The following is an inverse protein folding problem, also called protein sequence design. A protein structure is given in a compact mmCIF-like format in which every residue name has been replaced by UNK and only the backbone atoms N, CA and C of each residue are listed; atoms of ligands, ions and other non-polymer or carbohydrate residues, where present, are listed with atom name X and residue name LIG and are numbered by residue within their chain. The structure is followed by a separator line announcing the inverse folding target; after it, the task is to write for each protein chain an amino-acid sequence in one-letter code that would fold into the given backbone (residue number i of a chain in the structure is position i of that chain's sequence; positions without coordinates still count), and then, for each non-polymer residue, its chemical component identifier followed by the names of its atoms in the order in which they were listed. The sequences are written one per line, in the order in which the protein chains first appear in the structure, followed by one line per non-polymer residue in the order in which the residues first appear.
data_IF_184671857646
#
_entry.id   IF_184671857646
#
_cell.length_a   1.000
_cell.length_b   1.000
_cell.length_c   1.000
_cell.angle_alpha   90.00
_cell.angle_beta   90.00
_cell.angle_gamma   90.00
#
_symmetry.space_group_name_H-M   'P 1'
#
loop_
_entity.id
_entity.type
_entity.pdbx_description
1 polymer ?
#
# COMPACT_ATOMS: atom_id res chain seq x y z
N UNK A 1 -12.26 -20.92 -19.88
CA UNK A 1 -10.97 -21.26 -19.96
C UNK A 1 -9.79 -21.18 -20.83
N UNK A 2 -10.09 -21.19 -22.19
CA UNK A 2 -8.91 -20.70 -22.96
C UNK A 2 -8.81 -19.10 -23.21
N UNK A 3 -9.60 -18.13 -23.22
CA UNK A 3 -9.17 -16.60 -23.24
C UNK A 3 -8.49 -16.75 -22.25
N UNK A 4 -8.89 -17.14 -20.86
CA UNK A 4 -7.87 -17.04 -19.39
C UNK A 4 -6.67 -17.37 -19.39
N UNK A 5 -6.27 -18.27 -20.35
CA UNK A 5 -5.41 -19.35 -20.31
C UNK A 5 -4.43 -18.41 -21.19
N UNK A 6 -4.99 -17.42 -22.33
CA UNK A 6 -4.17 -16.97 -22.65
C UNK A 6 -4.12 -15.89 -22.80
N UNK A 7 -5.08 -14.95 -22.24
CA UNK A 7 -4.91 -13.44 -21.39
C UNK A 7 -3.51 -13.36 -20.19
N UNK A 8 -3.24 -15.05 -19.71
CA UNK A 8 -2.53 -15.41 -18.67
C UNK A 8 -1.13 -15.13 -19.54
N UNK A 9 -1.11 -15.95 -20.51
CA UNK A 9 0.17 -16.14 -21.20
C UNK A 9 0.85 -15.30 -22.04
N UNK A 10 0.02 -13.93 -22.41
CA UNK A 10 0.43 -12.79 -22.75
C UNK A 10 0.94 -11.97 -21.52
N UNK A 11 0.16 -11.96 -20.63
CA UNK A 11 0.65 -11.07 -19.32
C UNK A 11 2.17 -11.82 -18.72
N UNK A 12 2.48 -13.31 -19.05
CA UNK A 12 3.62 -13.87 -18.63
C UNK A 12 5.23 -13.04 -19.74
N UNK A 13 4.68 -12.66 -20.68
CA UNK A 13 6.12 -12.11 -21.75
C UNK A 13 5.37 -10.60 -21.59
N UNK A 14 4.49 -9.85 -21.66
CA UNK A 14 3.90 -8.59 -21.70
C UNK A 14 5.24 -7.22 -21.29
N UNK A 15 5.95 -7.41 -20.09
CA UNK A 15 6.54 -6.82 -19.79
C UNK A 15 8.10 -7.16 -19.97
N UNK A 16 9.35 -6.85 -19.65
CA UNK A 16 10.46 -7.48 -19.69
C UNK A 16 11.46 -5.96 -18.72
N UNK A 17 11.31 -6.41 -17.71
CA UNK A 17 11.94 -5.30 -16.55
C UNK A 17 13.54 -5.92 -16.89
N UNK A 18 14.28 -4.01 -16.97
CA UNK A 18 16.02 -4.68 -16.90
C UNK A 18 16.74 -4.76 -15.76
N UNK A 19 15.89 -5.62 -14.95
CA UNK A 19 16.58 -5.70 -13.40
C UNK A 19 15.21 -6.61 -12.69
N UNK A 20 15.44 -7.60 -12.05
CA UNK A 20 14.61 -8.26 -11.01
C UNK A 20 13.67 -9.39 -11.61
N UNK A 21 13.06 -10.08 -10.80
CA UNK A 21 12.18 -11.28 -11.17
C UNK A 21 10.82 -10.25 -11.42
N UNK A 22 10.32 -11.11 -12.82
CA UNK A 22 8.84 -11.15 -12.91
C UNK A 22 7.78 -11.68 -12.95
N UNK A 23 6.88 -11.84 -12.18
CA UNK A 23 6.41 -12.76 -11.22
C UNK A 23 4.69 -12.28 -12.13
N UNK A 24 4.10 -13.36 -12.53
CA UNK A 24 2.31 -13.01 -12.86
C UNK A 24 1.64 -14.74 -12.37
N UNK A 25 1.26 -14.09 -11.07
CA UNK A 25 0.20 -15.09 -10.58
C UNK A 25 -1.11 -14.79 -11.44
N UNK A 26 -1.85 -16.27 -11.00
CA UNK A 26 -2.82 -16.65 -11.86
C UNK A 26 -4.12 -15.83 -10.71
N UNK A 27 -5.18 -15.45 -10.84
CA UNK A 27 -5.81 -15.20 -9.87
C UNK A 27 -6.48 -16.62 -9.39
N UNK A 28 -6.37 -16.93 -7.80
CA UNK A 28 -7.07 -17.83 -7.40
C UNK A 28 -8.93 -17.79 -7.56
N UNK A 29 -9.31 -17.02 -7.86
CA UNK A 29 -10.99 -17.04 -8.22
C UNK A 29 -11.39 -16.30 -9.63
N UNK A 30 -12.55 -16.84 -10.16
CA UNK A 30 -12.93 -16.52 -11.67
C UNK A 30 -13.97 -15.65 -11.23
N UNK A 31 -14.36 -14.47 -10.45
CA UNK A 31 -15.12 -13.62 -10.21
C UNK A 31 -14.77 -12.16 -10.56
N UNK A 32 -15.90 -11.46 -11.11
CA UNK A 32 -15.81 -9.83 -11.27
C UNK A 32 -14.64 -9.12 -10.46
N UNK A 33 -14.43 -9.24 -9.04
CA UNK A 33 -13.58 -8.96 -7.87
C UNK A 33 -12.79 -9.73 -7.36
N UNK A 34 -12.43 -10.58 -8.30
CA UNK A 34 -11.22 -11.98 -7.99
C UNK A 34 -9.89 -11.00 -7.30
N UNK A 35 -9.58 -9.87 -7.68
CA UNK A 35 -8.13 -9.27 -7.18
C UNK A 35 -9.14 -8.66 -5.68
N UNK A 36 -9.91 -8.38 -5.22
CA UNK A 36 -10.44 -7.60 -4.29
C UNK A 36 -10.60 -8.48 -2.56
N UNK A 37 -10.78 -9.63 -3.15
CA UNK A 37 -10.86 -10.86 -1.96
C UNK A 37 -9.88 -10.68 -1.03
N UNK A 38 -10.38 -10.78 0.24
CA UNK A 38 -9.01 -11.07 1.38
C UNK A 38 -8.09 -11.80 1.04
N UNK A 39 -8.24 -13.22 0.58
CA UNK A 39 -7.29 -14.14 0.47
C UNK A 39 -6.20 -13.73 -0.42
N UNK A 40 -6.81 -12.80 -1.17
CA UNK A 40 -5.68 -12.11 -2.64
C UNK A 40 -4.17 -11.32 -1.55
N UNK A 41 -4.29 -10.92 -0.67
CA UNK A 41 -3.62 -10.31 0.61
C UNK A 41 -2.70 -11.17 0.82
N UNK A 42 -3.48 -12.04 1.65
CA UNK A 42 -2.57 -13.37 2.16
C UNK A 42 -1.48 -13.75 0.96
N UNK A 43 -2.29 -13.90 -0.22
CA UNK A 43 -1.54 -14.46 -1.45
C UNK A 43 -0.30 -13.72 -2.14
N UNK A 44 -0.27 -12.31 -2.27
CA UNK A 44 0.87 -11.48 -1.98
C UNK A 44 1.54 -10.89 -0.99
N UNK A 45 1.18 -11.58 0.03
CA UNK A 45 1.99 -11.36 1.81
C UNK A 45 3.12 -12.45 1.60
N UNK A 46 2.39 -13.78 0.74
CA UNK A 46 3.03 -14.97 1.22
C UNK A 46 4.46 -14.97 -0.07
N UNK A 47 3.66 -14.68 -1.13
CA UNK A 47 4.94 -14.40 -2.31
C UNK A 47 6.21 -13.55 -2.14
N UNK A 48 5.35 -12.21 -1.55
CA UNK A 48 6.03 -11.72 -1.13
C UNK A 48 7.35 -11.98 -0.35
N UNK A 49 6.74 -12.77 0.88
CA UNK A 49 7.75 -13.20 1.81
C UNK A 49 8.89 -13.73 1.25
N UNK A 50 8.30 -15.14 0.64
CA UNK A 50 8.75 -16.42 -0.05
C UNK A 50 10.15 -15.98 -0.65
N UNK A 51 9.57 -15.13 -1.99
CA UNK A 51 11.01 -14.48 -2.64
C UNK A 51 12.04 -13.74 -1.56
N UNK A 52 11.92 -12.62 -0.61
CA UNK A 52 12.63 -12.28 0.47
C UNK A 52 13.26 -13.29 0.94
N UNK A 53 12.68 -14.37 1.37
CA UNK A 53 13.78 -15.63 2.08
C UNK A 53 14.45 -16.37 1.30
N UNK A 54 13.89 -16.86 -0.25
CA UNK A 54 14.51 -17.63 -1.03
C UNK A 54 15.30 -17.06 -2.20
N UNK A 55 14.79 -16.08 -2.92
CA UNK A 55 15.17 -14.87 -3.23
C UNK A 55 16.17 -13.69 -3.15
N UNK A 56 16.27 -13.64 -2.22
CA UNK A 56 16.83 -12.72 -1.32
C UNK A 56 16.89 -10.87 -2.12
N UNK A 57 15.18 -10.85 -2.48
CA UNK A 57 15.12 -9.73 -2.87
C UNK A 57 14.60 -8.49 -1.76
N UNK A 58 15.12 -7.56 -2.74
CA UNK A 58 14.92 -6.10 -1.66
C UNK A 58 14.17 -6.25 -1.37
N UNK A 59 13.50 -6.03 -0.24
CA UNK A 59 11.74 -5.98 0.07
C UNK A 59 11.16 -4.33 0.05
N UNK A 60 12.61 -3.18 -0.17
CA UNK A 60 11.89 -1.99 -0.27
C UNK A 60 12.22 -1.51 -1.86
N UNK A 61 11.95 -2.83 -2.54
CA UNK A 61 12.17 -2.90 -4.17
C UNK A 61 10.86 -3.67 -4.64
N UNK A 62 9.92 -4.11 -4.46
CA UNK A 62 8.60 -4.87 -4.78
C UNK A 62 8.00 -3.83 -5.31
N UNK A 63 7.25 -4.32 -6.45
CA UNK A 63 6.42 -3.44 -7.44
C UNK A 63 5.34 -4.24 -7.69
N UNK A 64 4.00 -3.53 -7.98
CA UNK A 64 2.88 -4.43 -8.36
C UNK A 64 2.06 -3.42 -9.31
N UNK A 65 1.75 -4.06 -10.24
CA UNK A 65 0.87 -3.73 -11.25
C UNK A 65 -0.14 -4.77 -12.53
N UNK A 66 -1.14 -3.46 -12.56
CA UNK A 66 -1.92 -5.31 -13.67
C UNK A 66 -2.54 -4.43 -14.20
N UNK A 67 -2.91 -4.67 -15.15
CA UNK A 67 -3.47 -4.69 -16.81
C UNK A 67 -5.54 -5.03 -16.34
N UNK A 68 -6.43 -4.41 -16.91
CA UNK A 68 -7.80 -4.59 -16.94
C UNK A 68 -8.05 -5.20 -15.41
N UNK A 69 -8.88 -6.12 -15.40
CA UNK A 69 -9.23 -6.62 -13.83
C UNK A 69 -8.00 -6.52 -12.99
N UNK A 70 -6.76 -6.54 -13.36
CA UNK A 70 -5.52 -6.67 -12.66
C UNK A 70 -5.83 -5.17 -12.08
N UNK A 71 -5.91 -4.74 -12.64
CA UNK A 71 -5.74 -2.83 -12.46
C UNK A 71 -7.17 -2.04 -11.83
N UNK A 72 -7.91 -3.13 -12.11
CA UNK A 72 -9.39 -3.05 -10.98
C UNK A 72 -8.44 -3.28 -9.19
N UNK A 73 -7.81 -4.56 -9.81
CA UNK A 73 -7.00 -5.19 -8.41
C UNK A 73 -6.01 -4.08 -7.70
N UNK A 74 -5.31 -3.24 -8.90
CA UNK A 74 -4.12 -2.38 -8.21
C UNK A 74 -4.85 -1.27 -7.61
N UNK A 75 -5.70 -0.94 -8.14
CA UNK A 75 -6.45 0.28 -7.32
C UNK A 75 -7.09 0.21 -5.85
N UNK A 76 -7.26 -1.43 -5.78
CA UNK A 76 -7.69 -1.82 -3.81
C UNK A 76 -6.75 -2.08 -3.67
N UNK A 77 -5.49 -2.84 -3.90
CA UNK A 77 -4.20 -3.08 -3.39
C UNK A 77 -3.33 -2.45 -3.12
N UNK A 78 -2.92 -1.78 -3.53
CA UNK A 78 -2.04 -0.41 -3.50
C UNK A 78 -2.47 0.30 -2.88
N UNK A 79 -3.38 1.04 -1.98
CA UNK A 79 -3.69 1.72 -0.92
C UNK A 79 -3.76 1.41 0.42
N UNK A 80 -4.64 0.02 0.78
CA UNK A 80 -4.17 -1.03 1.89
C UNK A 80 -3.36 -1.43 2.14
N UNK A 81 -2.19 -2.41 1.17
CA UNK A 81 -0.62 -2.45 1.06
C UNK A 81 0.33 -1.82 0.73
N UNK A 82 0.03 -0.69 0.58
CA UNK A 82 1.05 0.40 0.64
C UNK A 82 2.52 0.06 1.19
N UNK A 83 2.23 -0.13 2.35
CA UNK A 83 3.13 -0.71 3.51
C UNK A 83 4.49 -1.99 2.74
N UNK A 84 4.07 -2.71 1.48
CA UNK A 84 4.83 -3.63 1.13
C UNK A 84 5.53 -3.25 -0.40
N UNK A 85 4.93 -2.58 -0.49
CA UNK A 85 5.17 -1.99 -2.21
C UNK A 85 6.13 -0.49 -1.90
N UNK A 86 7.12 -0.42 -3.10
CA UNK A 86 7.47 0.71 -3.56
C UNK A 86 6.99 1.72 -4.73
N UNK A 87 6.27 1.00 -5.24
CA UNK A 87 5.66 1.89 -6.36
C UNK A 87 3.79 0.78 -6.76
N UNK A 88 3.35 1.19 -7.29
CA UNK A 88 2.15 0.34 -7.97
C UNK A 88 1.78 1.03 -9.54
N UNK A 89 1.18 0.19 -9.99
CA UNK A 89 1.02 1.03 -11.19
C UNK A 89 -0.39 0.05 -11.84
N UNK A 90 -1.46 0.91 -12.13
CA UNK A 90 -2.97 0.20 -12.63
C UNK A 90 -2.99 0.64 -14.06
N UNK A 91 -3.18 -0.13 -14.49
CA UNK A 91 -3.59 0.17 -16.38
C UNK A 91 -4.98 -0.64 -17.03
N UNK A 92 -5.48 0.69 -17.72
CA UNK A 92 -6.41 0.02 -18.22
C UNK A 92 -7.91 -0.39 -16.77
N UNK A 93 -7.86 -0.20 -15.60
CA UNK A 93 -8.26 -0.65 -15.22
C UNK A 93 -9.60 0.11 -14.48
N UNK A 94 -10.61 0.10 -13.28
CA UNK A 94 -11.67 1.14 -12.44
C UNK A 94 -11.12 1.15 -11.39
N UNK A 95 -11.83 2.16 -10.24
CA UNK A 95 -10.65 1.84 -9.16
C UNK A 95 -12.71 1.57 -8.01
N UNK A 96 -13.59 1.32 -8.41
CA UNK A 96 -14.67 1.42 -7.94
C UNK A 96 -15.07 2.15 -6.61
N UNK A 97 -15.27 1.57 -5.72
CA UNK A 97 -14.84 2.06 -4.65
C UNK A 97 -13.78 2.68 -3.44
N UNK A 98 -12.63 2.63 -4.06
CA UNK A 98 -11.45 2.59 -3.94
C UNK A 98 -11.12 4.07 -3.68
N UNK A 99 -10.35 4.49 -2.66
CA UNK A 99 -10.08 5.81 -2.38
C UNK A 99 -8.42 5.80 -2.10
N UNK A 100 -7.87 7.22 -2.69
CA UNK A 100 -6.70 7.80 -3.68
C UNK A 100 -6.29 7.65 -2.14
N UNK A 101 -6.76 8.11 -0.72
CA UNK A 101 -5.62 8.54 0.80
C UNK A 101 -5.12 7.61 1.00
N UNK A 102 -4.83 6.33 0.97
CA UNK A 102 -4.25 5.35 1.50
C UNK A 102 -2.95 5.37 0.66
N UNK A 103 -2.51 6.02 -0.32
CA UNK A 103 -1.59 6.18 -1.43
C UNK A 103 -0.37 7.18 -1.02
N UNK A 104 -0.58 7.85 0.04
CA UNK A 104 0.34 9.14 0.79
C UNK A 104 1.53 8.93 0.51
N UNK A 105 1.96 7.46 1.18
CA UNK A 105 3.57 6.68 0.94
C UNK A 105 3.98 6.51 -0.23
N UNK A 106 2.84 5.61 -1.17
CA UNK A 106 3.29 4.69 -2.16
C UNK A 106 2.83 5.37 -3.86
N UNK A 107 4.05 5.29 -4.35
CA UNK A 107 4.08 6.23 -5.60
C UNK A 107 3.25 5.56 -6.51
N UNK A 108 2.14 5.82 -7.30
CA UNK A 108 1.06 5.44 -7.75
C UNK A 108 1.07 6.05 -9.81
N UNK A 109 0.59 5.04 -10.14
CA UNK A 109 0.80 5.51 -11.82
C UNK A 109 -0.31 4.60 -11.99
N UNK A 110 -1.19 5.22 -13.42
CA UNK A 110 -1.91 5.56 -13.65
C UNK A 110 -1.99 5.47 -15.16
N UNK A 111 -2.34 4.48 -16.48
CA UNK A 111 -2.46 4.77 -17.69
C UNK A 111 -3.63 3.88 -18.38
N UNK A 112 -4.62 4.81 -18.88
CA UNK A 112 -5.78 4.48 -19.60
C UNK A 112 -5.54 4.95 -21.17
N UNK A 113 -6.21 4.36 -21.64
CA UNK A 113 -6.16 4.37 -23.22
C UNK A 113 -7.25 5.82 -23.57
N UNK A 114 -7.22 6.96 -23.88
CA UNK A 114 -8.18 8.01 -24.32
C UNK A 114 -9.34 6.87 -24.58
N UNK A 115 -9.77 6.40 -25.52
CA UNK A 115 -10.81 5.63 -26.20
C UNK A 115 -11.15 4.42 -25.08
N UNK A 116 -10.58 4.27 -24.27
CA UNK A 116 -11.29 3.00 -23.57
C UNK A 116 -12.57 3.65 -22.79
N UNK A 117 -13.77 3.98 -22.92
CA UNK A 117 -14.60 4.39 -22.36
C UNK A 117 -15.58 3.48 -21.62
N UNK A 118 -15.15 2.21 -21.54
CA UNK A 118 -16.46 1.30 -20.85
C UNK A 118 -16.28 1.33 -19.29
N UNK A 119 -17.02 1.76 -18.74
CA UNK A 119 -17.27 1.84 -17.55
C UNK A 119 -16.78 3.29 -16.85
N UNK A 120 -16.75 3.79 -18.05
CA UNK A 120 -15.84 5.50 -17.96
C UNK A 120 -14.57 5.50 -17.47
N UNK A 121 -13.83 4.40 -17.71
CA UNK A 121 -12.15 4.30 -17.36
C UNK A 121 -11.70 5.27 -17.46
N UNK A 122 -11.64 6.21 -18.68
CA UNK A 122 -11.00 6.85 -18.85
C UNK A 122 -11.24 8.46 -18.29
N UNK A 123 -12.69 8.69 -18.26
CA UNK A 123 -12.93 9.62 -17.81
C UNK A 123 -12.74 9.22 -16.22
N UNK A 124 -12.71 8.46 -15.45
CA UNK A 124 -12.19 8.64 -13.67
C UNK A 124 -10.33 7.80 -14.02
N UNK A 125 -9.85 7.62 -14.85
CA UNK A 125 -8.55 7.73 -14.32
C UNK A 125 -8.38 9.67 -14.48
N UNK A 126 -8.54 10.23 -15.01
CA UNK A 126 -8.56 11.74 -15.07
C UNK A 126 -8.89 12.14 -13.85
N UNK A 127 -10.02 11.72 -13.14
CA UNK A 127 -10.49 12.47 -11.98
C UNK A 127 -9.91 11.74 -10.84
N UNK A 128 -9.14 10.59 -10.72
CA UNK A 128 -8.60 9.92 -9.91
C UNK A 128 -6.88 10.98 -10.02
N UNK A 129 -6.00 11.97 -11.20
CA UNK A 129 -5.43 12.06 -11.58
C UNK A 129 -5.35 13.51 -10.69
N UNK A 130 -6.59 14.02 -10.87
CA UNK A 130 -6.83 15.55 -9.98
C UNK A 130 -7.03 14.92 -8.69
N UNK A 131 -7.77 14.29 -8.17
CA UNK A 131 -7.32 13.86 -6.88
C UNK A 131 -6.35 13.55 -6.29
N UNK A 132 -6.07 12.89 -6.93
CA UNK A 132 -4.28 12.92 -6.57
C UNK A 132 -3.34 13.95 -6.68
N UNK A 133 -3.70 15.38 -7.45
CA UNK A 133 -2.85 16.54 -7.80
C UNK A 133 -3.28 16.94 -6.49
N UNK A 134 -4.69 16.93 -6.08
CA UNK A 134 -5.21 17.50 -4.68
C UNK A 134 -4.54 17.41 -3.50
N UNK A 135 -4.67 15.89 -3.47
CA UNK A 135 -3.87 15.57 -2.40
C UNK A 135 -2.22 16.39 -2.04
N UNK A 136 -1.62 15.93 -3.27
CA UNK A 136 -0.10 15.91 -3.47
C UNK A 136 0.02 17.54 -3.16
N UNK A 137 -0.72 18.66 -3.53
CA UNK A 137 -0.97 20.15 -3.40
C UNK A 137 -1.08 20.39 -1.66
N UNK A 138 -1.95 19.47 -1.05
CA UNK A 138 -2.27 19.57 0.57
C UNK A 138 -0.96 18.78 1.52
N UNK A 139 0.03 18.09 0.93
CA UNK A 139 1.31 17.13 1.03
C UNK A 139 1.91 17.21 0.07
N UNK A 140 3.10 18.09 0.23
CA UNK A 140 3.92 18.22 -1.00
C UNK A 140 4.93 17.03 -2.00
N UNK A 141 5.09 16.59 -0.31
CA UNK A 141 5.77 15.34 -0.57
C UNK A 141 5.45 13.34 -0.11
N UNK A 142 4.10 13.63 -0.56
CA UNK A 142 3.36 12.50 -0.63
C UNK A 142 2.51 12.48 -1.74
N UNK A 143 1.86 11.33 -1.87
CA UNK A 143 0.91 10.94 -3.08
C UNK A 143 1.88 11.20 -4.63
N UNK A 144 2.70 10.80 -4.86
CA UNK A 144 3.81 11.21 -5.58
C UNK A 144 3.00 9.94 -7.05
N UNK A 145 3.01 10.48 -8.44
CA UNK A 145 1.94 10.13 -9.25
C UNK A 145 2.42 9.96 -10.78
N UNK A 146 1.85 9.50 -11.25
CA UNK A 146 1.86 9.28 -12.92
C UNK A 146 0.84 9.05 -13.71
N UNK A 147 0.18 10.12 -14.11
CA UNK A 147 -1.15 9.89 -14.76
C UNK A 147 -0.53 10.11 -16.38
N UNK A 148 -1.26 8.84 -17.40
CA UNK A 148 -0.95 8.97 -18.75
C UNK A 148 -2.38 8.52 -19.66
N UNK A 149 -3.30 9.30 -19.85
CA UNK A 149 -3.74 8.97 -20.83
C UNK A 149 -3.66 8.80 -22.26
N UNK A 150 -3.19 7.48 -22.86
CA UNK A 150 -2.89 7.16 -24.41
C UNK A 150 -3.42 7.75 -25.01
N UNK A 151 -2.99 8.58 -25.85
CA UNK A 151 -3.63 9.42 -26.57
C UNK A 151 -3.97 8.06 -27.95
N UNK A 152 -5.07 8.26 -28.64
CA UNK A 152 -5.97 7.47 -29.74
C UNK A 152 -5.50 6.09 -29.70
N UNK A 153 -5.29 5.66 -28.24
CA UNK A 153 -5.48 3.98 -27.92
C UNK A 153 -6.86 3.63 -27.16
N UNK A 154 -7.43 2.56 -27.15
CA UNK A 154 -8.06 1.44 -26.66
C UNK A 154 -8.11 0.67 -25.45
N UNK A 155 -9.05 0.02 -25.29
CA UNK A 155 -8.39 -0.52 -23.91
C UNK A 155 -6.87 -1.33 -24.28
N UNK A 156 -6.70 -1.43 -25.16
CA UNK A 156 -5.29 -2.46 -24.93
C UNK A 156 -4.44 -1.05 -25.44
N UNK A 157 -3.16 -0.67 -25.21
CA UNK A 157 -2.75 0.64 -25.13
C UNK A 157 -1.18 0.66 -26.48
N UNK A 158 -1.19 -1.14 -26.26
CA UNK A 158 0.28 -1.56 -27.36
C UNK A 158 1.49 -1.03 -27.09
N UNK A 159 1.88 -1.48 -25.25
CA UNK A 159 2.81 -1.46 -24.48
C UNK A 159 3.40 0.17 -24.73
N UNK A 160 2.01 0.97 -24.84
CA UNK A 160 2.75 2.07 -24.32
C UNK A 160 3.09 2.44 -22.73
N UNK A 161 2.31 1.77 -21.97
CA UNK A 161 2.16 1.37 -20.51
C UNK A 161 3.21 0.91 -20.19
N UNK A 162 4.28 0.46 -20.85
CA UNK A 162 5.62 -0.28 -20.29
C UNK A 162 6.51 1.06 -19.91
N UNK A 163 6.01 1.91 -19.93
CA UNK A 163 6.86 3.35 -19.30
C UNK A 163 6.40 3.14 -17.85
N UNK A 164 5.54 2.84 -17.65
CA UNK A 164 5.75 2.59 -15.76
C UNK A 164 6.67 1.55 -15.42
N UNK A 165 7.45 0.98 -15.66
CA UNK A 165 8.46 0.00 -15.16
C UNK A 165 9.46 0.81 -14.92
N UNK A 166 9.69 1.85 -15.95
CA UNK A 166 11.36 2.94 -15.52
C UNK A 166 10.63 3.82 -14.73
N UNK A 167 9.70 4.20 -14.44
CA UNK A 167 9.20 5.02 -13.36
C UNK A 167 9.06 4.28 -12.41
N UNK A 168 8.64 3.11 -12.19
CA UNK A 168 8.68 2.56 -10.49
C UNK A 168 9.68 2.07 -9.91
N UNK A 169 10.95 1.76 -10.89
CA UNK A 169 11.98 1.38 -10.53
C UNK A 169 12.81 2.38 -10.09
N UNK A 170 12.40 4.06 -10.51
CA UNK A 170 12.85 5.34 -9.74
C UNK A 170 12.94 4.88 -8.07
N UNK A 171 11.97 4.53 -7.50
CA UNK A 171 11.24 4.51 -6.39
C UNK A 171 11.78 3.15 -5.51
N UNK A 172 12.13 3.49 -3.96
CA UNK A 172 12.18 3.01 -2.94
C UNK A 172 11.40 2.65 -1.90
N UNK A 173 10.92 2.18 -1.68
CA UNK A 173 9.53 1.86 -0.15
C UNK A 173 10.68 2.65 0.92
N UNK A 174 9.89 3.26 1.83
CA UNK A 174 9.95 3.73 3.08
C UNK A 174 9.55 2.74 4.26
N UNK A 175 10.01 1.96 4.67
CA UNK A 175 9.18 1.13 5.66
C UNK A 175 8.93 1.89 6.89
N UNK A 176 9.32 2.96 7.48
CA UNK A 176 9.22 3.47 8.60
C UNK A 176 9.02 5.02 7.97
N UNK A 177 7.77 5.56 7.09
CA UNK A 177 7.34 6.79 6.85
C UNK A 177 6.78 7.64 8.35
N UNK A 178 7.42 9.11 8.08
CA UNK A 178 7.07 9.80 9.40
C UNK A 178 5.44 10.34 9.70
N UNK A 179 4.73 10.02 8.42
CA UNK A 179 3.15 9.99 8.19
C UNK A 179 2.54 9.32 7.91
N UNK A 180 1.66 8.56 7.94
CA UNK A 180 0.87 7.23 7.79
C UNK A 180 -0.80 7.78 7.59
N UNK A 181 -1.17 7.83 6.47
CA UNK A 181 -2.82 7.52 6.64
C UNK A 181 -3.18 6.30 6.01
N UNK A 182 -4.27 5.77 7.26
CA UNK A 182 -4.67 4.10 7.12
C UNK A 182 -6.06 4.38 6.78
N UNK A 183 -6.50 3.90 5.92
CA UNK A 183 -8.01 4.08 5.51
C UNK A 183 -8.23 2.38 5.40
N UNK A 184 -9.10 2.28 6.24
CA UNK A 184 -10.09 0.68 6.07
C UNK A 184 -10.78 0.35 5.16
N UNK A 185 -10.42 -0.56 4.33
CA UNK A 185 -11.07 -1.10 2.49
C UNK A 185 -12.30 -1.99 3.28
N UNK A 186 -12.77 -2.60 2.36
CA UNK A 186 -13.74 -4.01 2.36
C UNK A 186 -13.01 -4.82 3.10
N UNK A 187 -11.90 -5.07 2.36
CA UNK A 187 -10.94 -6.01 3.05
C UNK A 187 -9.93 -4.67 4.08
N UNK A 188 -10.49 -6.06 5.92
CA UNK A 188 -10.46 -4.99 6.91
C UNK A 188 -8.66 -5.34 7.00
N UNK A 189 -7.59 -4.65 7.92
CA UNK A 189 -6.31 -4.60 8.10
C UNK A 189 -5.97 -4.78 9.54
N UNK A 190 -5.67 -5.42 10.15
CA UNK A 190 -4.71 -4.96 11.40
C UNK A 190 -3.31 -4.77 11.79
N UNK A 191 -2.31 -4.28 10.52
CA UNK A 191 -1.59 -4.03 10.79
C UNK A 191 -0.85 -2.91 9.55
N UNK A 192 -0.63 -1.68 9.42
CA UNK A 192 -0.27 -0.71 8.33
C UNK A 192 0.83 -0.20 8.79
N UNK A 193 2.15 -0.16 8.21
CA UNK A 193 3.30 0.89 8.78
C UNK A 193 3.92 -0.13 10.27
N UNK A 194 3.93 1.32 11.12
CA UNK A 194 4.24 0.83 12.53
C UNK A 194 3.04 1.56 13.24
N UNK A 195 1.67 0.89 12.43
CA UNK A 195 0.47 0.72 13.57
C UNK A 195 -0.04 -0.47 13.27
N UNK A 196 -0.68 -0.39 14.96
CA UNK A 196 -1.65 -2.22 14.55
C UNK A 196 -2.88 -1.94 15.56
N UNK A 197 -3.86 -2.98 14.62
CA UNK A 197 -5.41 -2.76 16.02
C UNK A 197 -4.82 -4.09 16.63
N UNK A 198 -5.18 -3.96 17.82
CA UNK A 198 -5.82 -5.68 18.66
C UNK A 198 -6.43 -5.73 18.38
N UNK A 199 -6.73 -7.21 18.63
CA UNK A 199 -8.37 -8.46 17.61
C UNK A 199 -9.34 -7.79 18.55
N UNK A 200 -9.13 -6.98 19.70
CA UNK A 200 -10.32 -6.71 20.41
C UNK A 200 -11.11 -5.37 19.81
N UNK A 201 -10.86 -4.76 18.96
CA UNK A 201 -10.85 -3.76 18.14
C UNK A 201 -11.72 -3.69 17.06
N UNK A 202 -13.55 -3.63 16.95
CA UNK A 202 -14.23 -3.95 15.83
C UNK A 202 -13.75 -2.52 15.09
N UNK A 203 -13.45 -3.48 13.63
CA UNK A 203 -13.19 -2.36 12.50
C UNK A 203 -14.52 -2.33 11.69
N UNK A 204 -14.35 -0.99 10.81
CA UNK A 204 -15.17 -1.05 10.18
C UNK A 204 -14.78 -0.09 8.44
N UNK A 205 -15.18 -0.79 7.27
CA UNK A 205 -14.91 -0.09 6.27
C UNK A 205 -15.29 1.81 6.26
N UNK A 206 -13.47 2.19 5.62
CA UNK A 206 -14.12 3.91 5.80
C UNK A 206 -13.88 4.18 6.69
N UNK A 207 -13.03 3.96 8.69
CA UNK A 207 -12.37 4.44 8.93
C UNK A 207 -11.06 4.74 8.74
N UNK A 208 -10.30 5.63 8.91
CA UNK A 208 -9.03 6.23 9.01
C UNK A 208 -8.11 6.38 10.26
N UNK A 209 -7.29 6.16 10.15
CA UNK A 209 -6.23 6.61 11.20
C UNK A 209 -4.85 7.18 10.38
N UNK A 210 -4.65 8.49 11.23
CA UNK A 210 -3.97 9.51 10.45
C UNK A 210 -2.59 9.29 11.92
N UNK A 211 -1.58 9.05 11.89
CA UNK A 211 -0.20 9.67 12.56
C UNK A 211 0.90 9.94 12.50
N UNK A 212 1.40 11.04 12.66
CA UNK A 212 2.52 11.67 12.61
C UNK A 212 3.72 12.02 13.61
N UNK A 213 4.93 11.58 13.03
CA UNK A 213 5.85 12.06 13.99
C UNK A 213 7.15 13.12 13.63
N UNK A 214 7.10 13.76 14.87
CA UNK A 214 7.63 15.21 14.64
C UNK A 214 8.89 14.70 15.85
N UNK A 215 10.05 14.61 15.66
CA UNK A 215 11.07 14.25 16.68
C UNK A 215 10.97 13.14 17.14
N UNK A 216 10.45 13.31 19.05
CA UNK A 216 9.77 12.42 19.92
C UNK A 216 8.88 12.39 19.62
N UNK A 217 7.62 13.19 19.35
CA UNK A 217 6.30 13.20 19.14
C UNK A 217 5.61 12.14 18.43
N UNK A 218 4.52 11.69 18.84
CA UNK A 218 3.67 10.63 17.67
C UNK A 218 2.25 11.44 18.17
N UNK A 219 1.85 11.64 16.71
CA UNK A 219 0.41 12.94 17.13
C UNK A 219 -0.42 11.38 15.99
N UNK A 220 -1.71 11.32 17.09
CA UNK A 220 -2.43 10.16 16.46
C UNK A 220 -3.87 11.16 16.76
N UNK A 221 -4.68 10.74 15.54
CA UNK A 221 -6.14 10.76 15.13
C UNK A 221 -6.85 9.20 14.22
N UNK A 222 -7.56 9.58 15.01
CA UNK A 222 -8.37 7.60 14.68
C UNK A 222 -9.82 8.44 14.27
N UNK A 223 -10.95 7.23 13.56
CA UNK A 223 -12.22 7.56 13.08
C UNK A 223 -12.52 7.53 14.54
N UNK A 224 -14.21 6.90 14.61
CA UNK A 224 -14.85 7.12 16.30
C UNK A 224 -14.94 5.52 16.38
N UNK A 225 -15.20 4.99 17.15
CA UNK A 225 -15.13 3.37 17.92
C UNK A 225 -13.83 2.85 17.71
N UNK A 226 -12.65 3.64 17.02
CA UNK A 226 -11.14 2.92 17.40
C UNK A 226 -10.53 3.47 19.19
N UNK A 227 -10.59 2.35 20.05
CA UNK A 227 -10.17 3.03 21.16
C UNK A 227 -9.05 2.66 21.58
N UNK A 228 -8.18 1.54 20.80
CA UNK A 228 -7.41 0.71 21.54
C UNK A 228 -6.00 0.45 20.03
N UNK A 229 -4.88 1.10 20.05
CA UNK A 229 -3.80 0.77 18.84
C UNK A 229 -2.63 0.47 19.44
N UNK A 230 -1.95 -0.13 18.74
CA UNK A 230 -0.54 -0.79 19.21
C UNK A 230 0.38 0.35 17.96
N UNK A 231 1.61 0.44 18.80
CA UNK A 231 2.51 1.14 17.79
C UNK A 231 3.74 0.34 17.81
N UNK A 232 4.11 0.17 16.81
CA UNK A 232 5.45 -0.96 16.46
C UNK A 232 6.86 -0.04 16.12
N UNK A 233 7.59 0.35 17.16
CA UNK A 233 8.82 1.61 16.97
C UNK A 233 9.64 0.80 17.24
N UNK A 234 11.13 1.39 16.13
CA UNK A 234 12.34 1.36 16.25
C UNK A 234 13.30 2.76 15.89
N UNK A 235 14.68 2.69 16.37
CA UNK A 235 15.24 3.36 16.17
C UNK A 235 15.56 4.30 14.59
N UNK A 236 15.06 3.84 13.65
CA UNK A 236 14.57 4.61 12.10
C UNK A 236 13.62 5.49 12.42
N UNK A 237 12.55 5.45 13.55
CA UNK A 237 11.28 6.28 13.31
C UNK A 237 11.59 7.30 14.01
N UNK A 238 12.38 7.04 15.26
CA UNK A 238 12.69 7.83 16.61
C UNK A 238 14.37 7.74 17.41
N UNK A 239 14.24 8.05 18.23
CA UNK A 239 14.86 7.81 19.44
C UNK A 239 14.73 6.80 20.63
N UNK A 240 15.12 6.07 20.34
CA UNK A 240 13.70 4.65 21.62
C UNK A 240 15.26 5.47 22.84
N UNK A 241 16.18 6.03 22.93
CA UNK A 241 16.80 6.06 24.37
C UNK A 241 16.09 7.51 24.64
N UNK A 242 15.53 8.18 24.08
CA UNK A 242 14.83 9.12 24.97
C UNK A 242 13.39 8.90 24.91
N UNK A 243 12.87 9.99 26.15
CA UNK A 243 11.50 9.81 25.96
C UNK A 243 10.88 10.40 24.83
N UNK A 244 9.32 9.42 25.03
CA UNK A 244 8.85 10.03 24.37
C UNK A 244 7.46 10.50 24.40
N UNK A 245 6.09 11.45 23.21
CA UNK A 245 5.28 11.88 23.69
C UNK A 245 3.72 10.96 22.85
N UNK A 246 3.16 10.71 23.30
CA UNK A 246 2.07 10.57 22.15
C UNK A 246 0.81 11.55 22.54
N UNK A 247 0.69 12.01 21.42
CA UNK A 247 -0.47 13.26 21.84
C UNK A 247 -1.78 12.42 20.89
N UNK A 248 -3.17 12.34 21.25
CA UNK A 248 -4.29 11.73 20.71
C UNK A 248 -5.23 12.91 20.61
N UNK A 249 -5.84 13.14 19.09
CA UNK A 249 -6.66 14.08 19.04
C UNK A 249 -7.85 14.20 19.79
N UNK A 250 -8.23 14.72 20.65
CA UNK A 250 -9.38 14.81 21.63
C UNK A 250 -9.35 14.02 22.81
N UNK A 251 -8.02 13.59 22.91
CA UNK A 251 -7.74 12.81 24.72
C UNK A 251 -6.36 13.89 24.79
N UNK A 252 -5.78 14.25 24.23
CA UNK A 252 -4.42 14.89 24.32
C UNK A 252 -3.46 14.34 24.67
N UNK A 253 -2.63 14.40 25.63
CA UNK A 253 -1.14 13.28 25.92
C UNK A 253 -1.91 12.15 26.69
N UNK A 254 -1.75 11.35 26.50
CA UNK A 254 -2.10 9.27 25.98
C UNK A 254 -0.92 8.79 26.96
N UNK A 255 0.12 9.20 26.16
CA UNK A 255 1.44 8.63 27.06
C UNK A 255 2.58 9.24 26.75
N UNK A 256 3.17 9.42 28.25
CA UNK A 256 4.76 10.08 28.38
C UNK A 256 6.00 9.09 28.74
N UNK A 257 6.82 8.78 28.20
CA UNK A 257 7.82 8.15 28.68
C UNK A 257 8.87 7.59 27.59
N UNK A 258 9.63 6.17 28.32
CA UNK A 258 10.66 5.48 27.56
C UNK A 258 9.98 4.68 27.11
N UNK A 259 10.28 4.16 25.76
CA UNK A 259 9.70 2.54 25.61
C UNK A 259 10.77 1.70 25.50
N UNK A 260 10.85 0.50 26.00
CA UNK A 260 11.87 -0.78 25.77
C UNK A 260 12.23 -1.39 24.62
N UNK A 261 13.09 -1.36 23.90
CA UNK A 261 13.81 -2.66 23.27
C UNK A 261 13.50 -3.71 23.75
N UNK A 262 12.73 -4.52 22.81
CA UNK A 262 12.48 -5.87 23.71
C UNK A 262 13.31 -6.77 22.69
N UNK A 263 13.49 -8.01 22.75
CA UNK A 263 13.60 -9.15 22.14
C UNK A 263 12.35 -9.75 21.46
N UNK A 264 11.34 -10.22 22.52
CA UNK A 264 9.90 -9.92 22.25
C UNK A 264 9.25 -9.40 20.65
N UNK A 265 9.51 -7.68 20.95
CA UNK A 265 9.44 -6.86 19.70
C UNK A 265 9.94 -6.96 18.30
N UNK A 266 10.69 -7.69 18.50
CA UNK A 266 11.51 -8.41 17.40
C UNK A 266 10.84 -9.88 16.97
N UNK A 267 10.73 -10.59 17.62
CA UNK A 267 10.58 -11.47 17.01
C UNK A 267 8.81 -11.71 16.84
N UNK A 268 7.99 -10.51 17.73
CA UNK A 268 6.82 -10.52 17.00
C UNK A 268 6.53 -9.87 15.88
N UNK A 269 7.47 -8.44 15.71
CA UNK A 269 7.37 -8.22 14.20
C UNK A 269 7.73 -9.26 12.87
N UNK A 270 8.62 -10.13 13.42
CA UNK A 270 9.47 -11.06 12.17
C UNK A 270 8.19 -11.75 11.77
N UNK A 271 7.53 -12.45 12.98
CA UNK A 271 6.67 -13.31 13.01
C UNK A 271 5.26 -12.88 11.99
N UNK A 272 5.01 -11.85 12.24
CA UNK A 272 4.07 -11.01 11.94
C UNK A 272 4.09 -10.75 10.15
N UNK A 273 5.37 -10.24 10.22
CA UNK A 273 5.76 -9.90 8.39
C UNK A 273 7.56 -10.35 8.54
N UNK A 274 7.73 -11.19 7.76
CA UNK A 274 9.10 -11.66 6.94
C UNK A 274 9.90 -10.80 6.27
N UNK A 275 9.99 -9.85 7.00
CA UNK A 275 10.98 -8.59 6.34
C UNK A 275 11.68 -7.63 7.06
N UNK A 276 12.59 -7.48 7.16
CA UNK A 276 14.08 -7.27 8.14
C UNK A 276 14.20 -5.99 8.19
N UNK A 277 13.73 -4.65 6.94
CA UNK A 277 13.52 -3.57 6.79
C UNK A 277 12.71 -2.93 7.43
N UNK A 278 11.66 -3.62 8.38
CA UNK A 278 10.30 -3.60 8.87
C UNK A 278 9.97 -3.75 10.35
N UNK A 279 11.31 -4.49 10.90
CA UNK A 279 11.46 -4.93 12.32
C UNK A 279 10.91 -3.75 13.29
N UNK A 280 10.11 -3.76 13.98
CA UNK A 280 10.04 -3.17 15.55
C UNK A 280 10.86 -3.76 16.69
N UNK A 281 11.92 -2.85 17.01
CA UNK A 281 12.16 -3.05 18.18
C UNK A 281 12.00 -3.02 19.46
N UNK A 282 11.06 -2.47 19.53
CA UNK A 282 9.82 -2.01 20.44
C UNK A 282 8.35 -1.75 20.08
N UNK A 283 7.38 -2.11 21.53
CA UNK A 283 6.13 -2.00 21.29
C UNK A 283 5.56 -1.28 22.38
N UNK A 284 4.53 -0.04 21.58
CA UNK A 284 3.52 0.42 22.61
C UNK A 284 2.36 -0.05 22.41
N UNK A 285 1.51 0.08 23.37
CA UNK A 285 0.26 -0.70 23.32
C UNK A 285 -0.44 0.92 24.41
N UNK A 286 -1.77 1.46 23.41
CA UNK A 286 -2.15 2.35 23.86
C UNK A 286 -4.12 2.52 23.64
N UNK A 287 -4.66 2.70 25.23
CA UNK A 287 -5.75 2.63 25.13
C UNK A 287 -6.68 4.00 25.89
N UNK A 288 -7.34 4.31 25.28
CA UNK A 288 -8.47 5.66 25.96
C UNK A 288 -9.71 5.62 25.72
#
# INVERSE_FOLDING_TARGET
VSINDEQYRNQISLYKPSEGIWVVPRSPTDSWNQWHQEHIDLMFDRIIENYIIVHEINPNRVYILGYSAGGDGVYKLAPRMADRFSAAAMMAGHPNDASPLGLRNLPFAIFVGENDSNYNRNEVARQWGEELDALQENDPNAYHHLVNICANMSHWMCGRDAEALSWMAQWTRNPWPKKVVWVQDDVIHKRFYWISLPDTVKIEQGQTITAEVDKQTITISTSEGIQQINLSLSDVLLDLDQSITVDLEGYGNVFQGHVMRTKKAIEDSLHHRADPTSVATAYLELAW
#
